data_IF_018670853327
#
_entry.id   IF_018670853327
#
_cell.length_a   1.000
_cell.length_b   1.000
_cell.length_c   1.000
_cell.angle_alpha   90.00
_cell.angle_beta   90.00
_cell.angle_gamma   90.00
#
_symmetry.space_group_name_H-M   'P 1'
#
loop_
_entity.id
_entity.type
_entity.pdbx_description
1 polymer ?
#
# COMPACT_ATOMS: atom_id res chain seq x y z
N UNK A 1 -9.78 -49.04 -1.34
CA UNK A 1 -10.13 -47.54 -1.25
C UNK A 1 -9.43 -46.94 -0.43
N UNK A 2 -8.41 -47.24 0.43
CA UNK A 2 -7.89 -46.99 1.25
C UNK A 2 -6.53 -45.72 1.10
N UNK A 3 -6.04 -45.70 -0.26
CA UNK A 3 -5.08 -45.03 -0.30
C UNK A 3 -5.30 -43.24 -0.82
N UNK A 4 -6.70 -43.56 -1.61
CA UNK A 4 -7.99 -42.10 -1.94
C UNK A 4 -7.66 -41.16 -0.77
N UNK A 5 -8.16 -41.63 0.09
CA UNK A 5 -8.41 -41.19 1.68
C UNK A 5 -6.83 -40.49 2.12
N UNK A 6 -5.62 -41.40 1.61
CA UNK A 6 -4.07 -41.01 2.27
C UNK A 6 -3.37 -39.89 1.70
N UNK A 7 -3.79 -39.95 0.00
CA UNK A 7 -3.58 -38.95 -0.52
C UNK A 7 -4.13 -37.82 -0.29
N UNK A 8 -5.33 -37.76 -0.07
CA UNK A 8 -6.05 -36.60 0.32
C UNK A 8 -5.42 -35.57 1.26
N UNK A 9 -5.40 -36.51 2.48
CA UNK A 9 -5.29 -36.11 3.43
C UNK A 9 -3.88 -35.38 3.87
N UNK A 10 -2.71 -35.97 2.71
CA UNK A 10 -1.32 -35.72 2.64
C UNK A 10 -1.66 -34.17 1.95
N UNK A 11 -2.50 -34.03 1.03
CA UNK A 11 -2.51 -32.92 0.21
C UNK A 11 -2.64 -32.03 1.03
N UNK A 12 -4.28 -32.45 1.57
CA UNK A 12 -4.80 -31.19 2.56
C UNK A 12 -4.12 -30.94 3.60
N UNK A 13 -2.79 -31.61 4.21
CA UNK A 13 -1.96 -30.81 5.40
C UNK A 13 -0.74 -30.14 5.11
N UNK A 14 -0.34 -30.59 3.45
CA UNK A 14 0.62 -29.75 2.73
C UNK A 14 -0.15 -28.78 2.67
N UNK A 15 -1.22 -27.97 2.28
CA UNK A 15 -1.93 -27.11 2.17
C UNK A 15 -2.11 -26.03 3.39
N UNK A 16 -2.80 -26.69 4.84
CA UNK A 16 -2.85 -25.77 5.64
C UNK A 16 -0.71 -25.61 6.08
N UNK A 17 -0.06 -25.95 6.26
CA UNK A 17 1.87 -26.42 6.28
C UNK A 17 1.25 -24.64 5.78
N UNK A 18 1.13 -25.00 3.94
CA UNK A 18 1.34 -23.66 3.02
C UNK A 18 0.76 -22.49 3.39
N UNK A 19 -0.43 -22.72 4.25
CA UNK A 19 -1.22 -21.50 4.95
C UNK A 19 -0.93 -21.03 6.24
N UNK A 20 -0.02 -21.54 6.80
CA UNK A 20 1.02 -21.30 8.01
C UNK A 20 2.01 -20.40 7.70
N UNK A 21 2.61 -20.97 6.32
CA UNK A 21 3.77 -19.64 5.74
C UNK A 21 3.48 -18.77 5.08
N UNK A 22 1.89 -18.58 4.38
CA UNK A 22 1.21 -16.98 4.08
C UNK A 22 1.31 -16.50 4.98
N UNK A 23 0.64 -16.45 6.18
CA UNK A 23 0.41 -15.74 7.35
C UNK A 23 1.54 -15.12 7.42
N UNK A 24 2.42 -16.14 8.21
CA UNK A 24 3.56 -15.60 8.77
C UNK A 24 4.31 -14.83 7.62
N UNK A 25 4.63 -15.09 6.36
CA UNK A 25 4.87 -13.92 5.16
C UNK A 25 4.20 -12.68 4.98
N UNK A 26 2.79 -12.70 5.72
CA UNK A 26 2.18 -11.19 5.83
C UNK A 26 2.25 -10.76 7.17
N UNK A 27 2.30 -11.09 8.26
CA UNK A 27 2.99 -10.47 9.18
C UNK A 27 4.12 -9.98 9.47
N UNK A 28 5.33 -10.56 8.87
CA UNK A 28 6.52 -10.07 8.16
C UNK A 28 6.30 -8.94 7.46
N UNK A 29 5.45 -8.80 6.25
CA UNK A 29 5.63 -7.82 5.32
C UNK A 29 4.66 -6.64 6.33
N UNK A 30 3.94 -6.83 7.38
CA UNK A 30 3.62 -5.70 7.79
C UNK A 30 4.46 -4.89 8.70
N UNK A 31 5.15 -5.71 9.41
CA UNK A 31 6.14 -5.08 10.42
C UNK A 31 7.02 -4.08 8.83
N UNK A 32 7.30 -4.61 8.12
CA UNK A 32 8.50 -4.26 6.80
C UNK A 32 7.03 -2.63 6.26
N UNK A 33 6.01 -3.01 6.32
CA UNK A 33 5.00 -1.67 5.83
C UNK A 33 5.18 -0.83 6.98
N UNK A 34 5.02 -0.79 8.35
CA UNK A 34 5.35 -0.30 9.12
C UNK A 34 6.51 0.45 9.49
N UNK A 35 7.63 -0.16 9.14
CA UNK A 35 8.91 0.30 9.18
C UNK A 35 8.95 1.35 7.84
N UNK A 36 8.31 1.10 6.71
CA UNK A 36 8.99 1.83 5.60
C UNK A 36 8.10 3.42 5.87
N UNK A 37 6.62 3.08 6.65
CA UNK A 37 6.02 4.42 7.08
C UNK A 37 6.48 5.66 7.63
N UNK A 38 6.75 4.73 8.92
CA UNK A 38 8.09 5.13 9.68
C UNK A 38 8.88 6.17 8.87
N UNK A 39 9.94 5.72 8.41
CA UNK A 39 10.72 6.68 7.07
C UNK A 39 10.52 7.52 6.51
N UNK A 40 9.15 6.97 5.88
CA UNK A 40 8.33 8.08 5.44
C UNK A 40 8.06 9.32 5.78
N UNK A 41 7.69 9.25 6.92
CA UNK A 41 7.25 10.45 7.90
C UNK A 41 8.38 10.97 8.71
N UNK A 42 9.36 10.54 8.82
CA UNK A 42 10.88 10.98 9.50
C UNK A 42 11.42 11.48 8.21
N UNK A 43 11.31 11.54 6.91
CA UNK A 43 11.84 12.20 5.68
C UNK A 43 11.19 13.58 5.72
N UNK A 44 9.97 13.24 5.22
CA UNK A 44 9.01 14.55 5.59
C UNK A 44 9.21 15.40 6.93
N UNK A 45 9.31 15.18 8.08
CA UNK A 45 9.97 15.78 9.09
C UNK A 45 11.04 16.64 9.15
N UNK A 46 12.22 16.01 8.48
CA UNK A 46 13.52 16.19 7.71
C UNK A 46 13.52 17.32 7.09
N UNK A 47 12.80 17.25 5.98
CA UNK A 47 12.28 18.30 4.76
C UNK A 47 11.50 20.04 5.39
N UNK A 48 10.00 19.22 5.80
CA UNK A 48 9.75 20.81 7.13
C UNK A 48 11.19 21.19 8.06
N UNK A 49 11.93 20.73 8.64
CA UNK A 49 13.09 21.41 9.22
C UNK A 49 14.02 21.86 8.36
N UNK A 50 14.01 21.14 7.46
CA UNK A 50 15.17 22.10 6.37
C UNK A 50 14.31 23.17 5.49
N UNK A 51 13.14 23.25 5.43
CA UNK A 51 12.05 24.10 5.16
C UNK A 51 12.32 25.11 6.15
N UNK A 52 12.41 25.50 7.26
CA UNK A 52 12.78 26.61 8.49
C UNK A 52 14.10 26.57 8.13
N UNK A 53 15.36 25.96 8.37
CA UNK A 53 16.32 25.88 7.81
C UNK A 53 16.44 27.27 6.77
N UNK A 54 15.92 26.83 5.72
CA UNK A 54 15.97 27.89 4.61
C UNK A 54 15.24 29.11 4.92
N UNK A 55 14.45 29.42 5.76
CA UNK A 55 13.62 30.39 6.00
C UNK A 55 14.42 31.61 6.57
N UNK A 56 15.04 30.94 7.86
CA UNK A 56 16.73 31.47 8.38
C UNK A 56 17.37 32.28 7.58
N UNK A 57 18.08 31.29 6.92
CA UNK A 57 19.35 31.93 5.77
C UNK A 57 18.87 32.81 4.78
N UNK A 58 17.64 32.87 4.52
CA UNK A 58 16.81 33.87 3.66
C UNK A 58 17.01 35.13 4.45
N UNK A 59 16.46 35.23 5.27
CA UNK A 59 16.03 36.23 6.89
C UNK A 59 17.86 36.56 6.83
N UNK A 60 18.93 36.28 7.08
CA UNK A 60 20.13 36.04 7.53
C UNK A 60 20.73 37.10 5.92
N UNK A 61 20.75 36.31 5.26
CA UNK A 61 20.73 37.03 3.68
C UNK A 61 20.45 38.78 3.95
N UNK A 62 19.32 38.58 4.05
CA UNK A 62 18.35 39.82 3.83
C UNK A 62 19.45 40.83 5.33
N UNK A 63 19.45 40.19 5.85
CA UNK A 63 20.33 41.49 6.74
C UNK A 63 21.37 41.76 6.79
N UNK A 64 22.36 40.37 5.94
CA UNK A 64 23.58 41.08 5.25
C UNK A 64 23.77 41.74 4.44
N UNK A 65 22.62 41.87 2.88
CA UNK A 65 22.58 43.15 2.31
C UNK A 65 22.85 44.09 2.63
N UNK A 66 21.85 43.85 3.47
CA UNK A 66 21.29 45.84 4.51
C UNK A 66 22.57 46.38 4.88
N UNK A 67 23.01 45.44 5.54
CA UNK A 67 24.18 45.99 6.27
C UNK A 67 25.54 46.50 5.29
N UNK A 68 25.50 45.90 4.38
CA UNK A 68 26.40 46.30 3.26
C UNK A 68 26.74 47.56 2.91
N UNK A 69 25.65 48.40 3.14
CA UNK A 69 25.54 49.72 2.10
C UNK A 69 26.80 50.30 3.00
N UNK A 70 26.35 50.08 5.08
CA UNK A 70 27.37 50.99 5.66
C UNK A 70 28.71 50.69 5.62
N UNK A 71 29.28 49.43 5.47
CA UNK A 71 30.75 48.64 5.69
C UNK A 71 31.44 49.65 4.69
N UNK A 72 33.08 49.13 4.78
CA UNK A 72 34.66 49.78 3.96
C UNK A 72 34.12 49.23 2.69
N UNK A 73 34.89 49.67 1.70
CA UNK A 73 34.84 48.58 0.54
C UNK A 73 36.00 47.16 0.60
N UNK A 74 36.73 47.01 1.48
CA UNK A 74 37.18 46.09 1.89
C UNK A 74 36.34 44.76 2.48
N UNK A 75 36.19 45.43 3.89
CA UNK A 75 34.22 44.68 4.20
C UNK A 75 33.40 44.33 3.48
N UNK A 76 33.00 44.96 2.51
CA UNK A 76 31.94 44.85 1.45
C UNK A 76 32.45 43.48 0.53
N UNK A 77 33.92 43.55 0.74
CA UNK A 77 34.34 42.72 -0.53
C UNK A 77 34.31 41.13 0.34
N UNK A 78 34.66 41.33 1.47
CA UNK A 78 34.09 39.94 2.52
C UNK A 78 32.91 39.43 2.25
N UNK A 79 32.10 40.60 2.99
CA UNK A 79 30.33 40.29 2.63
C UNK A 79 30.09 39.93 1.55
N UNK A 80 30.22 40.25 0.58
CA UNK A 80 29.97 39.99 -0.53
C UNK A 80 30.06 38.25 -0.74
N UNK A 81 31.08 37.73 -0.38
CA UNK A 81 31.19 36.12 -0.55
C UNK A 81 30.71 35.68 0.85
N UNK A 82 30.49 36.19 1.83
CA UNK A 82 29.71 35.08 2.89
C UNK A 82 28.23 35.03 2.03
N UNK A 83 27.93 36.08 1.51
CA UNK A 83 26.05 36.18 0.50
C UNK A 83 26.51 34.98 -0.42
N UNK A 84 27.57 35.43 -1.54
CA UNK A 84 27.12 33.43 -1.76
C UNK A 84 27.75 32.25 -1.43
N UNK A 85 28.12 32.73 -0.59
CA UNK A 85 28.69 31.26 0.28
C UNK A 85 26.94 30.80 0.48
N UNK A 86 26.23 32.12 1.38
CA UNK A 86 24.83 32.08 2.05
C UNK A 86 23.67 31.49 0.80
N UNK A 87 24.05 31.99 -0.74
CA UNK A 87 23.36 31.02 -1.65
C UNK A 87 23.37 29.80 -1.84
N UNK A 88 24.64 29.78 -2.03
CA UNK A 88 25.09 28.26 -2.39
C UNK A 88 24.44 27.63 -1.13
N UNK A 89 24.78 27.71 -0.29
CA UNK A 89 23.95 26.57 0.90
C UNK A 89 22.37 27.05 0.73
N UNK A 90 21.86 27.97 0.55
CA UNK A 90 20.14 27.98 0.40
C UNK A 90 19.86 27.05 -0.75
N UNK A 91 20.63 27.10 -1.66
CA UNK A 91 20.70 26.64 -3.04
C UNK A 91 20.88 24.37 -2.71
N UNK A 92 21.75 24.35 -1.75
CA UNK A 92 22.11 23.10 -1.76
C UNK A 92 20.92 22.38 -0.38
N UNK A 93 20.46 22.84 0.42
CA UNK A 93 19.19 22.98 1.27
C UNK A 93 17.91 22.57 0.32
N UNK A 94 17.91 23.58 -0.61
CA UNK A 94 16.48 23.33 -1.30
C UNK A 94 16.28 22.37 -1.63
N UNK A 95 17.77 21.94 -2.72
CA UNK A 95 18.08 20.34 -2.89
C UNK A 95 17.66 18.93 -2.32
N UNK A 96 17.90 19.16 -0.95
CA UNK A 96 17.67 18.53 -0.30
C UNK A 96 16.76 18.11 0.12
N UNK A 97 16.04 19.63 0.60
CA UNK A 97 14.53 19.50 0.96
C UNK A 97 13.33 18.71 -0.19
N UNK A 98 13.99 19.00 -1.86
CA UNK A 98 13.21 18.14 -2.45
C UNK A 98 13.50 17.10 -2.61
N UNK A 99 14.42 16.11 -2.27
CA UNK A 99 15.52 14.85 -2.54
C UNK A 99 14.73 14.18 -1.09
N UNK A 100 14.38 14.67 0.04
CA UNK A 100 13.55 14.52 1.23
C UNK A 100 12.45 14.05 1.11
N UNK A 101 11.32 14.98 0.76
CA UNK A 101 10.05 14.91 -0.04
C UNK A 101 9.78 13.65 -1.28
N UNK A 102 10.67 14.05 -2.33
CA UNK A 102 10.61 12.42 -3.26
C UNK A 102 10.60 11.46 -2.41
N UNK A 103 11.69 11.13 -1.43
CA UNK A 103 12.19 9.54 -1.09
C UNK A 103 10.73 9.78 0.31
N UNK A 104 9.97 10.78 0.72
CA UNK A 104 9.53 10.20 1.18
C UNK A 104 7.98 9.46 0.53
N UNK A 105 7.66 10.22 -0.39
CA UNK A 105 6.71 9.54 -1.32
C UNK A 105 6.64 8.41 -1.67
N UNK A 106 8.35 8.24 -2.36
CA UNK A 106 8.35 6.94 -2.75
C UNK A 106 8.28 5.87 -2.02
N UNK A 107 8.62 5.89 -0.53
CA UNK A 107 8.87 4.57 0.25
C UNK A 107 7.46 4.72 0.66
N UNK A 108 6.69 5.78 0.80
CA UNK A 108 5.00 5.49 1.15
C UNK A 108 4.05 5.04 0.06
N UNK A 109 4.93 5.17 -1.09
CA UNK A 109 4.09 4.54 -2.69
C UNK A 109 4.84 3.13 -2.39
N UNK A 110 5.66 2.62 -2.09
CA UNK A 110 5.89 1.32 -1.98
C UNK A 110 5.86 0.61 -0.81
N UNK A 111 5.74 1.12 0.31
CA UNK A 111 4.62 0.67 1.02
C UNK A 111 3.13 0.22 0.87
N UNK A 112 2.92 0.59 0.49
CA UNK A 112 1.15 1.16 0.00
C UNK A 112 0.75 -0.41 -1.25
N UNK A 113 2.03 -0.80 -1.81
CA UNK A 113 2.11 -1.55 -2.96
C UNK A 113 2.70 -2.23 -2.25
N UNK A 114 3.29 -2.84 -1.28
CA UNK A 114 3.53 -3.82 -0.30
C UNK A 114 2.16 -4.55 0.50
N UNK A 115 1.51 -3.53 0.86
CA UNK A 115 0.62 -4.32 1.44
C UNK A 115 -0.93 -4.49 0.29
N UNK A 116 -0.68 -3.71 -1.11
CA UNK A 116 -1.75 -4.37 -1.68
C UNK A 116 -1.22 -5.57 -2.26
N UNK A 117 -0.02 -5.99 -2.07
CA UNK A 117 0.60 -7.73 -3.00
C UNK A 117 0.10 -8.37 -1.97
N UNK A 118 0.04 -7.72 -0.50
CA UNK A 118 0.12 -8.80 0.90
C UNK A 118 -1.39 -9.46 0.67
N UNK A 119 -2.09 -8.43 0.51
CA UNK A 119 -3.80 -8.77 0.32
C UNK A 119 -4.08 -9.50 -0.72
N UNK A 120 -3.19 -9.53 -1.95
CA UNK A 120 -3.64 -10.23 -2.63
C UNK A 120 -3.25 -11.72 -2.73
N UNK A 121 -1.91 -11.80 -1.80
CA UNK A 121 -1.99 -13.32 -1.55
C UNK A 121 -2.47 -13.79 -0.78
N UNK A 122 -3.18 -13.40 0.38
CA UNK A 122 -3.93 -13.64 1.54
C UNK A 122 -5.41 -13.93 0.88
N UNK A 123 -5.86 -13.20 0.01
CA UNK A 123 -6.97 -13.56 -0.84
C UNK A 123 -6.52 -14.69 -1.68
N UNK A 124 -5.36 -15.44 -2.36
CA UNK A 124 -5.31 -16.51 -3.22
C UNK A 124 -5.33 -17.22 -2.13
N UNK A 125 -4.74 -17.40 -1.09
CA UNK A 125 -5.14 -18.41 -0.25
C UNK A 125 -6.71 -18.85 0.63
N UNK A 126 -7.38 -17.57 0.88
CA UNK A 126 -8.77 -17.97 1.69
C UNK A 126 -9.31 -18.50 0.00
N UNK A 127 -9.47 -18.46 -0.89
CA UNK A 127 -9.76 -18.98 -1.87
C UNK A 127 -9.07 -20.14 -2.49
N UNK A 128 -8.16 -20.42 -2.28
CA UNK A 128 -7.70 -21.90 -2.04
C UNK A 128 -8.53 -23.32 -1.49
N UNK A 129 -8.34 -21.77 -0.08
CA UNK A 129 -9.46 -22.64 1.44
C UNK A 129 -10.65 -23.12 0.63
N UNK A 130 -11.62 -22.40 0.43
CA UNK A 130 -12.92 -22.47 -0.31
C UNK A 130 -13.27 -23.77 -0.86
N UNK A 131 -11.99 -24.17 -2.33
CA UNK A 131 -12.21 -25.01 -3.11
C UNK A 131 -11.88 -26.43 -2.50
N UNK A 132 -10.35 -26.22 -1.31
CA UNK A 132 -10.51 -27.57 -0.49
C UNK A 132 -11.53 -27.95 0.53
N UNK A 133 -12.71 -26.72 1.04
CA UNK A 133 -14.22 -27.20 1.23
C UNK A 133 -14.82 -27.76 0.78
N UNK A 134 -15.10 -27.40 -0.74
CA UNK A 134 -15.48 -28.05 -1.57
C UNK A 134 -15.33 -29.71 -2.01
N UNK A 135 -14.27 -29.67 -2.11
CA UNK A 135 -13.58 -31.27 -2.43
C UNK A 135 -13.68 -32.34 -1.38
N UNK A 136 -13.55 -31.76 -0.14
CA UNK A 136 -14.10 -32.45 1.65
C UNK A 136 -15.50 -32.67 1.46
N UNK A 137 -15.96 -31.98 0.52
CA UNK A 137 -17.84 -31.99 1.01
C UNK A 137 -17.97 -31.93 2.20
N UNK A 138 -17.80 -31.44 2.85
CA UNK A 138 -17.63 -31.20 4.70
C UNK A 138 -17.64 -29.51 4.85
N UNK A 139 -18.73 -28.99 5.56
CA UNK A 139 -18.93 -27.44 6.24
C UNK A 139 -17.61 -27.16 7.10
N UNK A 140 -16.52 -27.16 5.44
CA UNK A 140 -15.05 -26.48 6.41
C UNK A 140 -14.81 -25.23 5.57
N UNK A 141 -15.75 -24.13 5.32
CA UNK A 141 -16.18 -23.42 4.41
C UNK A 141 -14.72 -22.32 5.27
N UNK A 142 -13.93 -21.41 4.71
CA UNK A 142 -13.55 -20.06 5.64
C UNK A 142 -15.09 -19.33 6.01
N UNK A 143 -14.27 -18.99 7.56
CA UNK A 143 -15.64 -17.86 7.97
C UNK A 143 -15.92 -16.69 6.70
N UNK A 144 -17.21 -16.16 7.20
CA UNK A 144 -17.88 -15.64 6.18
C UNK A 144 -17.07 -13.85 6.79
N UNK A 145 -16.90 -13.33 7.77
CA UNK A 145 -16.88 -11.87 8.19
C UNK A 145 -16.04 -11.23 7.43
N UNK A 146 -17.11 -10.42 7.27
CA UNK A 146 -16.96 -9.31 6.39
C UNK A 146 -15.82 -8.34 7.11
N UNK A 147 -15.93 -8.42 8.19
CA UNK A 147 -15.55 -7.45 9.67
C UNK A 147 -14.28 -7.71 10.13
N UNK A 148 -14.08 -9.14 9.37
CA UNK A 148 -12.95 -10.28 10.29
C UNK A 148 -11.96 -10.73 9.63
N UNK A 149 -11.95 -10.49 8.39
CA UNK A 149 -11.20 -10.69 7.05
C UNK A 149 -10.22 -9.54 7.39
N UNK A 150 -8.34 -10.01 6.91
CA UNK A 150 -7.72 -9.20 6.71
C UNK A 150 -7.96 -7.92 5.97
N UNK A 151 -8.79 -8.68 4.89
CA UNK A 151 -9.10 -7.44 3.89
C UNK A 151 -10.18 -6.77 4.20
N UNK A 152 -11.06 -7.19 4.53
CA UNK A 152 -12.19 -6.25 5.55
C UNK A 152 -11.75 -5.43 6.69
N UNK A 153 -10.65 -5.79 8.22
CA UNK A 153 -10.36 -4.88 8.31
C UNK A 153 -9.65 -3.63 7.97
N UNK A 154 -8.93 -4.59 6.69
CA UNK A 154 -8.13 -2.90 5.95
C UNK A 154 -8.76 -1.97 5.23
N UNK A 155 -10.04 -2.62 4.64
CA UNK A 155 -11.36 -1.68 3.89
C UNK A 155 -11.32 -0.60 4.41
N UNK A 156 -11.96 -1.57 5.65
CA UNK A 156 -13.04 -0.07 6.57
C UNK A 156 -12.18 0.72 7.58
N UNK A 157 -10.41 0.26 7.90
CA UNK A 157 -9.63 1.14 8.57
C UNK A 157 -8.89 2.07 7.65
N UNK A 158 -7.13 1.43 7.51
CA UNK A 158 -6.46 1.88 6.72
C UNK A 158 -6.98 2.39 5.41
N UNK A 159 -7.52 1.33 4.43
CA UNK A 159 -7.73 1.24 3.18
C UNK A 159 -8.59 2.53 3.02
N UNK A 160 -9.88 2.84 3.62
CA UNK A 160 -10.43 3.94 3.35
C UNK A 160 -9.69 5.25 3.76
N UNK A 161 -8.99 5.02 4.85
CA UNK A 161 -8.81 6.88 5.16
C UNK A 161 -7.64 6.75 4.24
N UNK A 162 -6.38 5.81 3.56
CA UNK A 162 -5.78 6.13 2.58
C UNK A 162 -5.86 6.29 0.96
N UNK A 163 -6.62 5.74 0.88
CA UNK A 163 -7.23 4.77 -1.24
C UNK A 163 -9.40 5.58 -0.95
N UNK A 164 -9.54 5.58 0.35
CA UNK A 164 -11.38 5.87 -0.23
C UNK A 164 -11.74 6.86 -1.12
N UNK A 165 -10.90 7.52 -1.84
CA UNK A 165 -10.76 9.03 -2.39
C UNK A 165 -10.94 8.45 -4.60
N UNK A 166 -9.88 6.76 -4.17
CA UNK A 166 -9.73 5.83 -5.42
C UNK A 166 -11.04 5.42 -6.09
N UNK A 167 -11.21 5.59 -7.20
CA UNK A 167 -12.09 4.62 -8.07
C UNK A 167 -12.27 2.96 -7.92
N UNK A 168 -10.72 2.77 -8.00
CA UNK A 168 -10.70 1.03 -7.57
C UNK A 168 -10.97 0.88 -6.73
N UNK A 169 -10.72 2.08 -4.90
CA UNK A 169 -11.54 1.23 -4.04
C UNK A 169 -12.44 1.39 -3.60
N UNK A 170 -13.25 2.07 -4.50
CA UNK A 170 -14.79 1.73 -4.69
C UNK A 170 -15.33 0.36 -5.01
N UNK A 171 -14.82 0.26 -6.41
CA UNK A 171 -14.80 -0.84 -7.38
C UNK A 171 -14.24 -2.43 -6.48
N UNK A 172 -13.28 -1.88 -5.08
CA UNK A 172 -12.93 -3.12 -4.21
C UNK A 172 -13.80 -3.46 -3.75
N UNK A 173 -14.80 -2.25 -2.97
CA UNK A 173 -15.95 -2.66 -2.00
C UNK A 173 -17.01 -3.21 -2.33
N UNK A 174 -17.62 -2.68 -3.84
CA UNK A 174 -18.39 -3.66 -4.45
C UNK A 174 -18.01 -5.08 -4.64
N UNK A 175 -16.95 -5.10 -4.89
CA UNK A 175 -16.32 -6.87 -5.82
C UNK A 175 -16.44 -7.26 -4.43
N UNK A 176 -15.80 -6.93 -3.03
CA UNK A 176 -15.97 -7.67 -1.93
C UNK A 176 -17.32 -7.82 -1.66
N UNK A 177 -18.30 -7.26 -1.52
CA UNK A 177 -19.96 -7.26 -1.21
C UNK A 177 -20.25 -8.48 -1.82
N UNK A 178 -19.76 -8.36 -3.04
CA UNK A 178 -20.36 -9.44 -3.66
C UNK A 178 -19.69 -11.08 -3.78
N UNK A 179 -18.93 -11.01 -3.20
CA UNK A 179 -17.73 -11.83 -3.22
C UNK A 179 -18.83 -12.87 -1.64
N UNK A 180 -18.99 -11.96 -1.02
CA UNK A 180 -19.30 -12.61 0.07
C UNK A 180 -20.94 -13.06 -0.12
N UNK A 181 -21.22 -12.62 -0.65
CA UNK A 181 -22.94 -12.84 -1.40
C UNK A 181 -22.74 -14.40 -2.45
N UNK A 182 -21.54 -14.21 -3.12
CA UNK A 182 -21.11 -15.46 -3.65
C UNK A 182 -21.01 -16.89 -3.16
N UNK A 183 -19.84 -16.31 -2.36
CA UNK A 183 -19.82 -17.84 -0.92
C UNK A 183 -20.91 -18.16 -0.08
N UNK A 184 -21.69 -16.82 0.43
CA UNK A 184 -23.21 -17.76 1.24
C UNK A 184 -24.21 -18.37 0.08
N UNK A 185 -24.29 -18.09 -1.36
CA UNK A 185 -25.07 -18.93 -1.66
C UNK A 185 -24.21 -20.32 -2.86
N UNK A 186 -22.68 -20.35 -2.33
CA UNK A 186 -21.93 -21.61 -2.32
C UNK A 186 -22.17 -22.55 -0.92
N UNK A 187 -21.99 -22.14 0.04
CA UNK A 187 -22.29 -22.85 1.37
C UNK A 187 -23.56 -23.19 1.72
N UNK A 188 -24.31 -22.51 1.19
CA UNK A 188 -25.96 -22.78 1.04
C UNK A 188 -26.24 -24.07 0.42
N UNK A 189 -25.66 -23.79 -1.11
CA UNK A 189 -25.78 -25.17 -2.07
C UNK A 189 -25.05 -26.31 -1.55
N UNK A 190 -23.96 -26.45 -0.63
CA UNK A 190 -23.20 -27.26 -0.17
C UNK A 190 -24.01 -27.87 0.90
N UNK A 191 -24.62 -27.08 1.20
CA UNK A 191 -25.62 -27.62 2.69
C UNK A 191 -27.02 -28.24 2.51
N UNK A 192 -27.11 -28.46 0.94
CA UNK A 192 -28.19 -29.16 0.30
C UNK A 192 -28.01 -30.50 0.44
N UNK A 193 -29.35 -31.21 0.79
CA UNK A 193 -29.59 -33.08 0.93
C UNK A 193 -29.07 -33.25 -0.54
N UNK A 194 -29.84 -32.58 -1.83
CA UNK A 194 -30.08 -32.77 -2.65
C UNK A 194 -28.82 -31.86 -3.51
N UNK A 195 -28.04 -31.51 -3.25
CA UNK A 195 -27.02 -30.93 -4.07
C UNK A 195 -26.91 -31.67 -4.94
N UNK A 196 -25.79 -30.99 -6.31
CA UNK A 196 -25.52 -31.63 -7.40
C UNK A 196 -23.85 -30.81 -8.08
N UNK A 197 -23.36 -31.95 -8.33
CA UNK A 197 -21.73 -31.29 -8.71
C UNK A 197 -22.05 -30.23 -9.51
N UNK A 198 -22.92 -30.50 -10.47
CA UNK A 198 -23.05 -29.22 -11.93
C UNK A 198 -23.73 -27.96 -10.88
N UNK A 199 -24.68 -27.77 -9.85
CA UNK A 199 -25.25 -26.84 -9.01
C UNK A 199 -23.96 -26.15 -8.36
N UNK A 200 -23.38 -27.53 -7.16
CA UNK A 200 -21.64 -26.73 -6.70
C UNK A 200 -20.92 -25.74 -7.97
N UNK A 201 -20.71 -26.34 -8.71
CA UNK A 201 -19.74 -25.60 -10.19
C UNK A 201 -20.34 -24.52 -10.57
N UNK A 202 -21.57 -24.46 -11.02
CA UNK A 202 -22.47 -23.30 -11.13
C UNK A 202 -21.75 -22.38 -9.89
N UNK A 203 -22.26 -22.44 -8.80
CA UNK A 203 -21.58 -21.58 -8.07
C UNK A 203 -20.30 -21.17 -7.42
N UNK A 204 -19.42 -22.03 -7.90
CA UNK A 204 -17.93 -21.91 -8.09
C UNK A 204 -17.45 -21.13 -9.08
N UNK A 205 -18.32 -20.91 -10.31
CA UNK A 205 -18.08 -20.18 -11.57
C UNK A 205 -18.29 -19.02 -10.97
N UNK A 206 -19.66 -19.15 -10.89
CA UNK A 206 -19.52 -17.26 -10.26
C UNK A 206 -18.96 -16.18 -9.03
N UNK A 207 -18.47 -17.60 -8.05
CA UNK A 207 -17.55 -17.14 -6.90
C UNK A 207 -16.18 -16.54 -7.69
N UNK A 208 -15.41 -17.65 -8.34
CA UNK A 208 -14.31 -17.23 -9.52
C UNK A 208 -14.45 -15.77 -10.41
N UNK A 209 -15.40 -15.87 -11.00
CA UNK A 209 -15.62 -14.54 -11.20
C UNK A 209 -15.82 -13.56 -10.81
N UNK A 210 -16.45 -13.35 -9.19
CA UNK A 210 -15.96 -12.61 -8.52
C UNK A 210 -15.22 -11.99 -7.58
N UNK A 211 -14.39 -13.42 -7.37
CA UNK A 211 -13.06 -13.18 -6.93
C UNK A 211 -11.90 -12.72 -7.75
N UNK A 212 -12.56 -12.71 -9.48
CA UNK A 212 -10.97 -12.27 -9.97
C UNK A 212 -11.95 -10.60 -9.85
N UNK A 213 -12.65 -10.18 -9.99
CA UNK A 213 -12.81 -9.19 -10.08
C UNK A 213 -12.58 -8.24 -8.56
N UNK A 214 -12.34 -8.61 -7.41
CA UNK A 214 -11.34 -8.48 -6.02
C UNK A 214 -9.99 -8.14 -6.24
N UNK A 215 -9.66 -9.46 -7.31
CA UNK A 215 -7.90 -9.32 -7.96
C UNK A 215 -7.88 -7.83 -8.86
N UNK A 216 -8.61 -7.68 -9.79
CA UNK A 216 -8.63 -6.70 -10.50
C UNK A 216 -8.89 -5.57 -10.22
N UNK A 217 -9.62 -5.17 -9.15
CA UNK A 217 -9.60 -4.13 -8.52
C UNK A 217 -8.58 -3.93 -7.41
N UNK A 218 -7.43 -4.23 -6.75
CA UNK A 218 -6.86 -4.77 -5.89
C UNK A 218 -5.65 -3.82 -7.02
N UNK A 219 -5.24 -4.73 -8.37
CA UNK A 219 -4.53 -4.18 -9.18
C UNK A 219 -4.70 -2.67 -9.56
N UNK A 220 -5.46 -2.67 -9.96
CA UNK A 220 -6.09 -0.90 -10.29
C UNK A 220 -5.47 0.18 -9.42
N UNK A 221 -5.79 -0.76 -7.94
CA UNK A 221 -5.54 -0.17 -6.81
C UNK A 221 -3.90 0.48 -6.73
N UNK A 222 -2.99 -0.80 -7.17
CA UNK A 222 -1.44 -1.41 -6.42
C UNK A 222 -1.06 0.27 -7.73
N UNK A 223 -1.76 -0.34 -9.15
CA UNK A 223 -1.14 0.75 -10.37
C UNK A 223 -1.75 2.31 -10.13
N UNK A 224 -2.87 2.54 -9.32
CA UNK A 224 -2.80 4.30 -8.85
C UNK A 224 -2.09 4.57 -8.17
N UNK A 225 -1.54 3.96 -7.02
CA UNK A 225 -0.52 4.07 -6.13
C UNK A 225 0.56 4.23 -6.78
N UNK A 226 1.43 3.70 -7.34
CA UNK A 226 2.27 3.76 -7.93
C UNK A 226 2.06 4.88 -8.91
N UNK A 227 1.66 5.24 -9.65
CA UNK A 227 1.19 6.41 -10.68
C UNK A 227 1.39 7.66 -9.87
N UNK A 228 0.36 7.72 -8.72
CA UNK A 228 0.28 9.14 -7.71
C UNK A 228 1.50 9.07 -7.46
N UNK A 229 2.33 7.76 -6.87
CA UNK A 229 4.12 8.27 -6.47
C UNK A 229 4.45 9.03 -7.58
N UNK A 230 4.50 8.78 -8.98
CA UNK A 230 5.34 8.97 -10.13
C UNK A 230 5.21 10.33 -10.04
N UNK A 231 3.57 10.32 -10.30
CA UNK A 231 3.45 12.06 -10.67
C UNK A 231 3.94 13.14 -9.85
N UNK A 232 4.28 12.54 -8.41
CA UNK A 232 3.81 13.76 -7.14
C UNK A 232 6.20 13.69 -7.58
N UNK A 233 6.63 12.60 -7.85
CA UNK A 233 8.55 12.90 -7.85
C UNK A 233 8.37 13.61 -9.17
N UNK A 234 7.39 13.55 -10.45
CA UNK A 234 7.39 14.44 -11.14
C UNK A 234 7.52 15.87 -11.20
N UNK A 235 6.06 15.98 -10.24
CA UNK A 235 6.36 17.51 -10.17
C UNK A 235 6.83 18.46 -9.17
N UNK A 236 7.53 17.17 -8.47
CA UNK A 236 8.49 18.11 -7.45
C UNK A 236 9.82 18.39 -8.28
N UNK A 237 9.60 18.16 -9.05
CA UNK A 237 10.80 18.40 -10.24
C UNK A 237 10.73 20.34 -10.66
N UNK A 238 11.31 20.84 -9.47
CA UNK A 238 10.68 22.15 -9.35
C UNK A 238 10.57 23.39 -10.91
N UNK A 239 9.55 24.04 -10.88
CA UNK A 239 9.51 25.30 -12.43
C UNK A 239 10.99 25.85 -11.94
N UNK A 240 11.99 25.96 -13.19
CA UNK A 240 13.08 26.56 -13.49
C UNK A 240 12.40 27.98 -13.33
N UNK A 241 13.18 28.95 -11.64
CA UNK A 241 12.63 30.44 -11.05
C UNK A 241 13.50 31.04 -12.64
N UNK A 242 12.49 32.05 -12.77
CA UNK A 242 13.11 32.76 -14.25
C UNK A 242 13.49 34.11 -12.84
#
# INVERSE_FOLDING_TARGET
MSGGNALFSMVYRMLQTKQMHVLYTAEKAEKLYSGMSVVADENEAMADGVTGLVNQMYSLRSRLKNKLGTLTPRERRYGNKVIALLNGLIEENEKIQGKLTVSANTIRCTAYSLQVTVLKAIHYQWRERVYMSVLEGKDTFPAEDEHHSVLGRWYQGEGRKCFGSLPAFVRLGEAYGRLHQALAALVQESRRENHTPERILTKLDVLETVSQAVITALDELDDSVIRQGVNDVSVSRFPTSQ
#
